data_IF_037136389950
#
_entry.id   IF_037136389950
#
_cell.length_a   1.000
_cell.length_b   1.000
_cell.length_c   1.000
_cell.angle_alpha   90.00
_cell.angle_beta   90.00
_cell.angle_gamma   90.00
#
_symmetry.space_group_name_H-M   'P 1'
#
loop_
_entity.id
_entity.type
_entity.pdbx_description
1 polymer ?
#
# COMPACT_ATOMS: atom_id res chain seq x y z
N UNK A 1 15.31 7.29 -7.08
CA UNK A 1 13.85 7.38 -6.33
C UNK A 1 12.83 7.18 -7.26
N UNK A 2 11.99 6.19 -8.21
CA UNK A 2 11.03 6.59 -8.82
C UNK A 2 10.26 5.27 -8.85
N UNK A 3 10.75 4.00 -8.80
CA UNK A 3 10.53 2.75 -9.53
C UNK A 3 9.06 1.98 -9.00
N UNK A 4 8.87 2.63 -7.26
CA UNK A 4 7.28 2.29 -6.67
C UNK A 4 6.20 2.88 -7.33
N UNK A 5 6.31 3.48 -7.81
CA UNK A 5 5.24 4.17 -8.66
C UNK A 5 5.16 4.05 -10.09
N UNK A 6 5.82 4.25 -10.99
CA UNK A 6 6.16 3.59 -12.04
C UNK A 6 6.16 2.35 -12.16
N UNK A 7 5.92 1.31 -11.34
CA UNK A 7 5.40 -0.10 -11.31
C UNK A 7 4.11 -0.02 -10.99
N UNK A 8 3.66 0.50 -10.06
CA UNK A 8 2.55 0.54 -9.59
C UNK A 8 1.55 0.84 -10.70
N UNK A 9 1.68 2.10 -11.89
CA UNK A 9 0.93 2.68 -12.48
C UNK A 9 1.31 1.72 -14.21
N UNK A 10 2.33 1.23 -14.40
CA UNK A 10 2.48 0.11 -15.33
C UNK A 10 1.78 -1.14 -14.86
N UNK A 11 1.38 -1.95 -13.82
CA UNK A 11 1.17 -3.01 -13.37
C UNK A 11 0.23 -2.96 -11.92
N UNK A 12 -0.85 -2.20 -12.08
CA UNK A 12 -1.93 -1.52 -10.65
C UNK A 12 -1.86 -2.97 -9.93
N UNK A 13 -2.34 -4.17 -10.79
CA UNK A 13 -2.51 -5.14 -9.74
C UNK A 13 -1.99 -5.88 -9.69
N UNK A 14 -0.18 -5.94 -9.58
CA UNK A 14 0.58 -6.74 -9.34
C UNK A 14 0.86 -7.49 -7.75
N UNK A 15 0.07 -6.16 -7.18
CA UNK A 15 0.59 -6.46 -5.66
C UNK A 15 -0.71 -7.01 -5.01
N UNK A 16 -0.80 -7.37 -3.88
CA UNK A 16 -1.76 -8.11 -3.14
C UNK A 16 -2.70 -7.09 -2.75
N UNK A 17 -3.88 -7.28 -2.38
CA UNK A 17 -5.00 -6.48 -1.80
C UNK A 17 -4.56 -6.43 -0.59
N UNK A 18 -4.86 -5.04 0.42
CA UNK A 18 -4.15 -4.89 1.92
C UNK A 18 -4.87 -6.15 2.54
N UNK A 19 -4.41 -6.41 3.04
CA UNK A 19 -4.47 -7.24 4.61
C UNK A 19 -6.04 -7.10 5.60
N UNK A 20 -5.86 -6.04 5.87
CA UNK A 20 -7.16 -5.75 6.26
C UNK A 20 -8.49 -5.91 5.67
N UNK A 21 -9.62 -5.99 6.06
CA UNK A 21 -11.19 -6.92 5.53
C UNK A 21 -11.82 -5.28 4.99
N UNK A 22 -11.27 -4.33 5.71
CA UNK A 22 -12.22 -3.28 5.38
C UNK A 22 -11.60 -2.58 3.81
N UNK A 23 -10.46 -2.40 3.78
CA UNK A 23 -9.78 -2.21 2.78
C UNK A 23 -9.50 -3.08 1.57
N UNK A 24 -9.38 -4.17 1.63
CA UNK A 24 -9.56 -4.98 0.34
C UNK A 24 -10.91 -5.16 0.06
N UNK A 25 -11.92 -5.32 0.53
CA UNK A 25 -13.21 -5.00 0.13
C UNK A 25 -13.40 -3.98 -0.66
N UNK A 26 -12.90 -2.79 -0.75
CA UNK A 26 -13.13 -1.26 -1.83
C UNK A 26 -11.39 -1.64 -2.54
N UNK A 27 -10.70 -2.17 -2.74
CA UNK A 27 -9.87 -2.81 -3.64
C UNK A 27 -8.47 -2.16 -3.32
N UNK A 28 -8.73 -1.63 -1.98
CA UNK A 28 -7.05 -1.24 -1.79
C UNK A 28 -5.74 -1.71 -1.87
N UNK A 29 -4.82 -1.54 -2.45
CA UNK A 29 -3.28 -2.03 -2.68
C UNK A 29 -2.47 -1.31 -1.69
N UNK A 30 -1.11 -1.50 -1.44
CA UNK A 30 0.10 -0.60 -1.03
C UNK A 30 0.88 -0.96 -1.89
N UNK A 31 2.10 0.28 -1.90
CA UNK A 31 3.42 0.16 -2.26
C UNK A 31 4.21 0.75 -0.98
N UNK A 32 5.84 0.93 -1.18
CA UNK A 32 6.76 1.72 -0.60
C UNK A 32 7.34 2.27 -1.30
N UNK A 33 7.41 3.49 -0.90
CA UNK A 33 8.32 4.58 -1.41
C UNK A 33 9.28 4.93 -0.11
N UNK A 34 10.22 4.22 0.04
CA UNK A 34 11.60 4.46 1.42
C UNK A 34 10.77 4.06 2.69
N UNK A 35 10.49 5.32 3.32
CA UNK A 35 10.02 5.28 4.57
C UNK A 35 8.49 5.30 5.05
N UNK A 36 8.15 5.65 3.67
CA UNK A 36 6.57 5.70 3.60
C UNK A 36 5.10 4.78 2.98
N UNK A 37 4.32 4.37 3.02
CA UNK A 37 4.04 3.43 2.52
C UNK A 37 2.65 4.64 1.79
N UNK A 38 2.06 3.84 0.61
CA UNK A 38 0.69 4.63 -0.30
C UNK A 38 -0.03 3.82 -0.35
N UNK A 39 -1.64 4.34 -0.20
CA UNK A 39 -2.61 3.39 -0.01
C UNK A 39 -2.69 3.57 -1.55
N UNK A 40 -3.65 3.18 -2.34
CA UNK A 40 -4.37 2.89 -3.34
C UNK A 40 -5.17 1.88 -3.80
N UNK A 41 -6.83 2.58 -4.23
CA UNK A 41 -7.64 2.01 -4.98
C UNK A 41 -6.76 2.19 -6.55
N UNK A 42 -7.40 1.04 -7.24
CA UNK A 42 -6.97 1.01 -8.96
C UNK A 42 -8.74 0.56 -9.46
N UNK A 43 -9.51 1.94 -10.02
CA UNK A 43 -10.52 1.82 -10.57
C UNK A 43 -10.32 2.99 -12.18
N UNK A 44 -11.09 1.53 -12.85
CA UNK A 44 -11.20 2.65 -14.57
C UNK A 44 -9.70 2.63 -15.46
N UNK A 45 -8.70 2.16 -15.18
CA UNK A 45 -7.38 2.49 -15.61
C UNK A 45 -6.72 3.29 -14.82
N UNK A 46 -7.09 3.82 -13.69
CA UNK A 46 -6.58 5.01 -12.89
C UNK A 46 -6.07 4.25 -11.60
N UNK A 47 -4.85 4.58 -10.75
CA UNK A 47 -4.49 4.33 -9.65
C UNK A 47 -4.81 5.89 -8.87
N UNK A 48 -5.35 5.73 -7.83
CA UNK A 48 -5.56 6.85 -6.95
C UNK A 48 -5.23 6.65 -5.73
N UNK A 49 -3.94 7.54 -5.72
CA UNK A 49 -3.00 7.28 -4.09
C UNK A 49 -4.12 8.41 -2.98
N UNK A 50 -4.20 7.49 -2.22
CA UNK A 50 -5.16 8.17 -1.41
C UNK A 50 -4.84 8.46 0.02
N UNK A 51 -3.80 7.69 0.22
CA UNK A 51 -3.55 8.18 1.32
C UNK A 51 -1.70 7.69 1.41
N UNK A 52 -0.85 8.63 2.02
CA UNK A 52 0.44 8.28 2.31
C UNK A 52 1.37 8.52 3.66
N UNK A 53 1.83 7.41 4.32
CA UNK A 53 1.74 7.34 5.78
C UNK A 53 3.30 7.15 6.19
N UNK A 54 4.14 7.34 7.28
CA UNK A 54 5.26 6.91 7.57
C UNK A 54 4.97 5.65 8.09
N UNK A 55 5.96 4.74 7.44
CA UNK A 55 6.11 3.66 8.46
C UNK A 55 5.70 3.04 9.42
N UNK A 56 6.51 3.93 10.14
CA UNK A 56 5.66 3.47 11.95
C UNK A 56 4.46 3.86 12.41
N UNK A 57 3.81 4.54 11.14
CA UNK A 57 2.26 4.93 11.62
C UNK A 57 1.71 3.25 10.63
N UNK A 58 2.25 2.44 10.40
CA UNK A 58 1.43 1.36 9.63
C UNK A 58 0.79 0.38 10.83
N UNK A 59 -0.55 0.95 10.77
CA UNK A 59 -0.83 -0.12 12.04
C UNK A 59 -1.93 -1.35 11.35
N UNK A 60 -1.67 -1.94 9.90
CA UNK A 60 -1.96 -3.13 9.66
C UNK A 60 -0.52 -3.90 10.17
N UNK A 61 0.91 -3.27 10.09
CA UNK A 61 1.57 -4.03 10.39
C UNK A 61 1.63 -5.08 11.69
N UNK A 62 2.25 -6.64 11.51
CA UNK A 62 1.91 -7.20 12.88
C UNK A 62 3.08 -6.81 13.85
N UNK A 63 2.49 -6.39 14.81
CA UNK A 63 3.35 -6.07 16.41
C UNK A 63 4.77 -7.77 16.11
N UNK A 64 5.79 -6.88 15.69
CA UNK A 64 6.57 -8.10 16.31
C UNK A 64 6.94 -7.46 17.57
N UNK A 65 6.96 -8.02 18.63
CA UNK A 65 7.06 -8.07 19.91
C UNK A 65 8.40 -8.41 19.62
N UNK A 66 9.76 -7.37 20.12
CA UNK A 66 10.97 -8.16 20.27
C UNK A 66 10.94 -9.04 21.94
N UNK A 67 10.68 -10.01 21.68
CA UNK A 67 11.35 -11.00 22.66
C UNK A 67 12.36 -10.67 23.21
N UNK A 68 12.72 -10.06 24.64
CA UNK A 68 13.80 -10.10 25.04
C UNK A 68 14.53 -11.11 24.87
#
# INVERSE_FOLDING_TARGET
MQAGACLTCSFPESKPLCPDPHLSSRGYRSFQVKNYIALYPYSDGIVYVDHVFHRSQDYAAPVVENAE
#
